data_IF_203935192714
#
_entry.id   IF_203935192714
#
_cell.length_a   1.000
_cell.length_b   1.000
_cell.length_c   1.000
_cell.angle_alpha   90.00
_cell.angle_beta   90.00
_cell.angle_gamma   90.00
#
_symmetry.space_group_name_H-M   'P 1'
#
loop_
_entity.id
_entity.type
_entity.pdbx_description
1 polymer ?
#
# COMPACT_ATOMS: atom_id res chain seq x y z
N UNK A 1 4.48 16.57 4.13
CA UNK A 1 3.65 15.10 3.28
C UNK A 1 4.88 15.15 2.17
N UNK A 2 4.85 14.06 1.53
CA UNK A 2 5.26 13.68 0.80
C UNK A 2 5.10 14.33 -1.15
N UNK A 3 5.82 14.48 -1.63
CA UNK A 3 5.33 15.66 -3.08
C UNK A 3 4.44 14.47 -3.94
N UNK A 4 3.18 14.81 -4.69
CA UNK A 4 2.68 14.24 -5.31
C UNK A 4 3.71 14.21 -6.68
N UNK A 5 3.28 13.36 -7.73
CA UNK A 5 4.41 12.47 -9.14
C UNK A 5 4.07 14.10 -9.55
N UNK A 6 2.89 14.75 -9.38
CA UNK A 6 1.94 16.19 -10.72
C UNK A 6 2.65 17.44 -9.55
N UNK A 7 3.21 18.29 -9.76
CA UNK A 7 3.43 19.42 -8.44
C UNK A 7 2.01 19.86 -9.02
N UNK A 8 0.93 20.14 -9.63
CA UNK A 8 -0.29 20.35 -9.83
C UNK A 8 -1.46 19.53 -8.93
N UNK A 9 -0.76 18.40 -8.75
CA UNK A 9 -2.04 18.27 -7.70
C UNK A 9 -1.03 17.94 -6.14
N UNK A 10 -0.40 18.42 -5.93
CA UNK A 10 0.11 19.11 -4.27
C UNK A 10 -0.41 19.18 -3.19
N UNK A 11 -1.84 20.60 -4.23
CA UNK A 11 -2.76 20.84 -2.95
C UNK A 11 -4.10 20.12 -2.58
N UNK A 12 -4.38 19.24 -3.87
CA UNK A 12 -5.15 18.04 -3.25
C UNK A 12 -4.86 16.99 -2.90
N UNK A 13 -3.47 16.52 -2.84
CA UNK A 13 -2.84 15.90 -2.45
C UNK A 13 -3.22 15.85 -0.51
N UNK A 14 -2.48 17.23 -0.22
CA UNK A 14 -2.17 17.21 0.87
C UNK A 14 -3.39 17.37 1.61
N UNK A 15 -4.40 17.96 1.30
CA UNK A 15 -6.03 18.03 1.90
C UNK A 15 -6.33 16.67 1.79
N UNK A 16 -5.94 15.95 1.06
CA UNK A 16 -6.70 13.98 0.85
C UNK A 16 -5.64 13.55 1.91
N UNK A 17 -4.09 13.32 1.90
CA UNK A 17 -3.80 13.02 3.15
C UNK A 17 -3.63 12.90 4.64
N UNK A 18 -4.44 14.70 4.73
CA UNK A 18 -4.55 15.35 6.57
C UNK A 18 -5.79 14.02 6.54
N UNK A 19 -6.50 14.30 5.87
CA UNK A 19 -8.17 13.65 6.07
C UNK A 19 -7.41 11.93 6.42
N UNK A 20 -6.72 11.74 5.69
CA UNK A 20 -6.26 10.44 5.69
C UNK A 20 -5.76 9.65 6.54
N UNK A 21 -4.76 10.58 6.98
CA UNK A 21 -4.12 9.84 8.00
C UNK A 21 -4.78 10.14 9.65
N UNK A 22 -5.49 11.08 10.04
CA UNK A 22 -6.52 11.63 10.90
C UNK A 22 -7.53 10.00 10.57
N UNK A 23 -8.20 9.80 9.44
CA UNK A 23 -9.04 8.48 9.45
C UNK A 23 -8.61 7.59 9.59
N UNK A 24 -7.24 7.48 9.09
CA UNK A 24 -6.57 5.75 9.51
C UNK A 24 -6.41 5.59 11.11
N UNK A 25 -5.71 6.69 11.47
CA UNK A 25 -5.40 6.94 13.32
C UNK A 25 -6.65 6.51 13.92
N UNK A 26 -7.30 7.24 13.76
CA UNK A 26 -8.46 7.55 14.63
C UNK A 26 -9.98 6.56 14.53
N UNK A 27 -10.04 5.69 13.34
CA UNK A 27 -10.83 5.38 13.05
C UNK A 27 -10.69 3.75 12.24
N UNK A 28 -9.77 3.70 11.74
CA UNK A 28 -9.13 2.41 11.04
C UNK A 28 -8.42 1.78 12.21
N UNK A 29 -7.47 2.06 12.74
CA UNK A 29 -6.21 1.24 13.42
C UNK A 29 -7.27 0.87 14.76
N UNK A 30 -8.62 1.46 14.68
CA UNK A 30 -9.48 1.34 16.30
C UNK A 30 -11.00 0.46 15.98
N UNK A 31 -10.88 0.07 14.34
CA UNK A 31 -11.83 -0.71 14.21
C UNK A 31 -13.17 -0.30 13.84
N UNK A 32 -13.32 1.19 13.84
CA UNK A 32 -14.52 1.93 13.56
C UNK A 32 -14.69 2.29 12.04
N UNK A 33 -13.35 1.98 11.08
CA UNK A 33 -13.30 2.93 10.03
C UNK A 33 -14.08 1.92 8.69
N UNK A 34 -15.34 1.60 9.18
CA UNK A 34 -16.67 1.47 8.05
C UNK A 34 -17.16 2.75 7.27
N UNK A 35 -16.63 3.87 7.34
CA UNK A 35 -17.13 5.26 6.41
C UNK A 35 -16.02 5.87 5.57
N UNK A 36 -16.38 5.99 4.26
CA UNK A 36 -15.30 6.69 3.73
C UNK A 36 -15.47 8.39 3.93
N UNK A 37 -14.95 8.98 4.71
CA UNK A 37 -15.63 10.41 4.91
C UNK A 37 -14.20 11.28 3.98
N UNK A 38 -12.92 10.60 3.42
CA UNK A 38 -12.45 11.28 3.04
C UNK A 38 -12.66 11.01 1.37
N UNK A 39 -14.12 10.33 0.67
CA UNK A 39 -14.02 9.88 -0.67
C UNK A 39 -13.92 10.97 -1.31
N UNK A 40 -14.69 11.90 -1.11
CA UNK A 40 -14.88 13.36 -1.90
C UNK A 40 -13.20 13.86 -2.23
N UNK A 41 -12.49 13.63 -1.46
CA UNK A 41 -11.21 14.18 -1.34
C UNK A 41 -10.07 13.57 -2.55
N UNK A 42 -10.46 12.20 -2.28
CA UNK A 42 -9.85 11.37 -2.91
C UNK A 42 -10.17 11.38 -4.28
N UNK A 43 -11.20 11.27 -4.82
CA UNK A 43 -11.70 11.80 -6.14
C UNK A 43 -11.01 12.90 -6.46
N UNK A 44 -10.96 13.78 -6.38
CA UNK A 44 -10.01 15.08 -6.80
C UNK A 44 -8.93 14.78 -7.12
N UNK A 45 -8.02 14.65 -6.20
CA UNK A 45 -6.60 13.63 -6.29
C UNK A 45 -6.78 12.19 -7.40
N UNK A 46 -7.59 11.96 -7.16
CA UNK A 46 -7.65 10.67 -7.98
C UNK A 46 -7.29 11.10 -9.47
N UNK A 47 -8.61 12.07 -9.82
CA UNK A 47 -8.65 12.70 -11.25
C UNK A 47 -7.74 13.43 -11.67
N UNK A 48 -6.99 14.30 -10.76
CA UNK A 48 -5.82 15.06 -11.51
C UNK A 48 -4.52 13.83 -11.55
N UNK A 49 -4.60 12.83 -10.98
CA UNK A 49 -3.27 12.06 -10.69
C UNK A 49 -3.66 10.96 -11.95
N UNK A 50 -4.59 10.61 -12.53
CA UNK A 50 -4.94 10.28 -13.75
C UNK A 50 -4.34 10.72 -15.23
N UNK A 51 -4.95 12.25 -14.83
CA UNK A 51 -4.48 13.06 -16.08
C UNK A 51 -3.20 13.12 -16.39
N UNK A 52 -2.13 13.32 -15.16
CA UNK A 52 -0.84 13.33 -14.91
C UNK A 52 0.06 12.30 -15.43
N UNK A 53 -0.82 10.98 -15.25
CA UNK A 53 -0.57 9.32 -15.64
C UNK A 53 -0.57 9.34 -17.01
N UNK A 54 -1.66 9.71 -17.41
CA UNK A 54 -1.76 9.69 -18.70
C UNK A 54 -0.65 10.36 -19.76
N UNK A 55 -0.19 11.83 -19.02
CA UNK A 55 0.50 12.36 -20.20
C UNK A 55 2.15 12.02 -19.72
N UNK A 56 2.16 11.39 -18.75
CA UNK A 56 3.92 10.48 -18.72
C UNK A 56 3.73 9.05 -19.34
N UNK A 57 2.53 8.62 -19.88
CA UNK A 57 2.65 7.62 -20.54
C UNK A 57 2.64 6.24 -19.71
N UNK A 58 2.90 6.80 -18.22
CA UNK A 58 2.35 5.37 -17.29
C UNK A 58 1.29 4.70 -17.02
N UNK A 59 0.11 4.96 -17.27
CA UNK A 59 -0.94 4.83 -17.40
C UNK A 59 -1.23 3.11 -17.75
N UNK A 60 -0.87 2.22 -19.17
CA UNK A 60 -0.64 1.39 -19.63
C UNK A 60 0.23 0.37 -18.36
N UNK A 61 1.34 0.82 -18.25
CA UNK A 61 2.31 -0.41 -17.40
C UNK A 61 1.77 -0.11 -15.92
N UNK A 62 0.98 0.61 -15.22
CA UNK A 62 -0.08 0.60 -14.06
C UNK A 62 -0.84 -0.17 -14.04
N UNK A 63 -1.74 0.03 -15.21
CA UNK A 63 -3.01 -1.26 -15.28
C UNK A 63 -2.41 -2.41 -15.38
N UNK A 64 -1.49 -2.98 -16.33
CA UNK A 64 -0.55 -4.23 -16.47
C UNK A 64 -0.58 -4.45 -15.18
N UNK A 65 0.48 -3.75 -14.44
CA UNK A 65 0.84 -4.07 -12.96
C UNK A 65 -0.02 -4.55 -12.22
N UNK A 66 -1.29 -4.10 -12.31
CA UNK A 66 -2.68 -4.05 -11.58
C UNK A 66 -2.97 -5.32 -11.47
N UNK A 67 -3.43 -5.35 -13.13
CA UNK A 67 -3.71 -7.20 -13.81
C UNK A 67 -3.40 -8.22 -13.81
N UNK A 68 -1.69 -8.05 -13.17
CA UNK A 68 -1.00 -9.10 -13.29
C UNK A 68 -1.04 -9.60 -11.84
N UNK A 69 -1.56 -8.87 -10.85
CA UNK A 69 -1.51 -9.18 -9.32
C UNK A 69 -2.96 -9.78 -8.87
N UNK A 70 -3.97 -9.34 -9.88
CA UNK A 70 -5.07 -9.23 -9.39
C UNK A 70 -5.93 -10.89 -8.96
N UNK A 71 -5.11 -11.92 -9.19
CA UNK A 71 -5.57 -13.42 -8.34
C UNK A 71 -4.39 -13.51 -7.80
N UNK A 72 -3.51 -13.12 -7.43
CA UNK A 72 -2.72 -13.42 -6.40
C UNK A 72 -3.22 -12.55 -5.50
N UNK A 73 -3.84 -11.29 -5.79
CA UNK A 73 -4.58 -10.53 -4.55
C UNK A 73 -5.72 -10.79 -3.96
N UNK A 74 -6.81 -11.87 -4.97
CA UNK A 74 -7.81 -12.13 -4.68
C UNK A 74 -7.97 -13.48 -3.82
N UNK A 75 -7.00 -13.92 -4.11
CA UNK A 75 -6.50 -15.49 -3.53
C UNK A 75 -5.84 -14.77 -1.82
N UNK A 76 -5.12 -14.14 -1.72
CA UNK A 76 -4.51 -13.52 -0.46
C UNK A 76 -5.91 -12.93 0.18
N UNK A 77 -6.63 -12.01 0.01
CA UNK A 77 -7.57 -11.40 0.06
C UNK A 77 -8.98 -12.76 0.62
N UNK A 78 -8.97 -13.72 0.40
CA UNK A 78 -9.35 -14.79 0.71
C UNK A 78 -9.00 -15.32 1.82
N UNK A 79 -7.80 -15.64 2.17
CA UNK A 79 -6.85 -15.55 3.38
C UNK A 79 -7.43 -14.68 4.53
N UNK A 80 -8.69 -14.32 5.24
CA UNK A 80 -9.34 -13.42 5.89
C UNK A 80 -8.19 -13.66 7.15
N UNK A 81 -8.18 -12.59 7.63
CA UNK A 81 -7.39 -12.11 9.09
C UNK A 81 -7.39 -13.41 10.31
N UNK A 82 -6.77 -14.19 10.15
CA UNK A 82 -6.84 -15.27 11.19
C UNK A 82 -6.22 -16.44 10.68
N UNK A 83 -5.26 -17.19 10.24
CA UNK A 83 -4.66 -18.63 10.06
C UNK A 83 -2.84 -17.78 10.18
N UNK A 84 -1.78 -18.96 11.43
CA UNK A 84 -0.91 -19.17 11.64
C UNK A 84 0.36 -19.23 10.64
N UNK A 85 0.11 -18.96 9.60
CA UNK A 85 0.72 -19.73 8.59
C UNK A 85 1.95 -18.81 7.98
N UNK A 86 2.21 -17.41 8.59
CA UNK A 86 3.11 -16.14 7.71
C UNK A 86 4.73 -16.32 9.00
N UNK A 87 4.39 -16.50 10.56
CA UNK A 87 5.38 -16.83 11.19
C UNK A 87 6.36 -17.87 10.34
N UNK A 88 6.39 -18.75 9.68
CA UNK A 88 7.19 -19.31 9.41
C UNK A 88 8.41 -19.21 7.71
N UNK A 89 7.65 -18.38 7.23
CA UNK A 89 8.48 -18.24 6.07
C UNK A 89 9.59 -16.31 6.44
N UNK A 90 9.44 -16.03 7.22
CA UNK A 90 10.15 -15.36 7.86
C UNK A 90 12.22 -15.59 8.59
N UNK A 91 11.82 -17.10 8.95
CA UNK A 91 12.89 -18.02 9.53
C UNK A 91 13.75 -18.77 8.50
N UNK A 92 13.81 -18.86 6.82
CA UNK A 92 14.48 -19.20 6.43
C UNK A 92 15.31 -18.52 5.53
N UNK A 93 15.28 -16.96 5.71
CA UNK A 93 16.68 -16.25 5.27
C UNK A 93 17.33 -16.17 5.80
N UNK A 94 17.37 -15.88 7.69
CA UNK A 94 18.70 -15.73 8.46
C UNK A 94 19.50 -17.27 8.90
N UNK A 95 19.58 -17.72 8.02
CA UNK A 95 20.44 -19.22 8.15
C UNK A 95 21.50 -18.75 7.13
N UNK A 96 21.64 -17.72 6.52
CA UNK A 96 22.52 -17.15 5.36
C UNK A 96 24.09 -16.45 6.46
N UNK A 97 23.76 -16.51 7.58
CA UNK A 97 24.53 -16.08 8.20
C UNK A 97 25.54 -16.94 9.49
N UNK A 98 25.82 -18.13 8.59
CA UNK A 98 26.53 -18.91 9.85
C UNK A 98 27.90 -19.11 8.62
N UNK A 99 28.56 -18.22 9.34
CA UNK A 99 30.20 -18.13 10.00
C UNK A 99 30.20 -17.79 10.78
N UNK A 100 29.86 -18.81 11.35
CA UNK A 100 31.15 -19.33 13.05
C UNK A 100 31.23 -20.29 13.12
N UNK A 101 32.38 -20.39 12.78
CA UNK A 101 32.93 -21.93 13.15
C UNK A 101 32.70 -22.66 14.85
N UNK A 102 31.92 -23.67 14.92
CA UNK A 102 32.26 -24.34 15.57
C UNK A 102 33.19 -24.54 16.60
N UNK A 103 33.65 -24.13 17.46
CA UNK A 103 34.86 -24.69 18.75
C UNK A 103 33.59 -25.28 19.27
N UNK A 104 34.53 -26.93 19.57
CA UNK A 104 34.29 -27.46 20.46
C UNK A 104 35.04 -27.62 21.78
N UNK A 105 34.42 -27.36 22.74
CA UNK A 105 35.46 -27.41 24.14
C UNK A 105 33.66 -27.57 25.42
#
# INVERSE_FOLDING_TARGET
MSASLAPECNEVKERYDSCFLKWYSEKYLRGKGKTDECSALFNDYKHCLTNALKERGIDKMLEDAREDHKENDAANMRRGCGTKSDYQSGQQHWHGVRGFTRLKM
#
